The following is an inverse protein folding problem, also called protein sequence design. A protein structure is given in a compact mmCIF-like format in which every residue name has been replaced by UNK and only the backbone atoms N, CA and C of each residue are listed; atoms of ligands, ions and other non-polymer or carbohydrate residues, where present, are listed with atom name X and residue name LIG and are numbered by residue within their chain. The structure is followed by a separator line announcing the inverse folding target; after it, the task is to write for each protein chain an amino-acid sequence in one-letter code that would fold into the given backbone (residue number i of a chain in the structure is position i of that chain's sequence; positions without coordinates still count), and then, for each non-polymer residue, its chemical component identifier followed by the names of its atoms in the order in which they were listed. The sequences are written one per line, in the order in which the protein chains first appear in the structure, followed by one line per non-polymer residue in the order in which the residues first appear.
data_IF_483941933962
#
_entry.id   IF_483941933962
#
_cell.length_a   1.000
_cell.length_b   1.000
_cell.length_c   1.000
_cell.angle_alpha   90.00
_cell.angle_beta   90.00
_cell.angle_gamma   90.00
#
_symmetry.space_group_name_H-M   'P 1'
#
loop_
_entity.id
_entity.type
_entity.pdbx_description
1 polymer ?
#
# COMPACT_ATOMS: atom_id res chain seq x y z
N UNK A 1 -1.20 -6.03 11.55
CA UNK A 1 -2.52 -6.63 11.38
C UNK A 1 -2.08 -7.89 9.96
N UNK A 2 -3.01 -8.89 10.12
CA UNK A 2 -2.84 -10.04 9.44
C UNK A 2 -3.24 -9.75 8.17
N UNK A 3 -2.88 -10.30 7.18
CA UNK A 3 -3.01 -10.50 5.26
C UNK A 3 -4.09 -10.99 5.10
N UNK A 4 -5.23 -10.63 4.47
CA UNK A 4 -6.24 -12.28 4.00
C UNK A 4 -5.31 -12.77 2.47
N UNK A 5 -5.34 -13.49 2.30
CA UNK A 5 -4.87 -14.50 0.91
C UNK A 5 -4.62 -13.63 0.14
N UNK A 6 -5.52 -12.92 -0.21
CA UNK A 6 -5.39 -12.52 -1.76
C UNK A 6 -4.71 -11.35 -1.35
N UNK A 7 -4.94 -10.21 -0.67
CA UNK A 7 -3.99 -8.97 -0.20
C UNK A 7 -2.33 -9.30 -0.29
N UNK A 8 -1.81 -10.57 0.74
CA UNK A 8 -0.71 -11.46 0.33
C UNK A 8 0.13 -11.50 -0.98
N UNK A 9 -1.03 -12.20 -1.87
CA UNK A 9 -0.72 -12.89 -3.09
C UNK A 9 -0.30 -11.56 -3.78
N UNK A 10 -1.11 -9.78 -3.61
CA UNK A 10 -1.25 -9.30 -4.72
C UNK A 10 0.05 -8.59 -4.65
N UNK A 11 0.77 -8.10 -3.00
CA UNK A 11 1.74 -7.60 -2.52
C UNK A 11 2.64 -8.21 -3.17
N UNK A 12 3.24 -9.32 -2.91
CA UNK A 12 4.08 -10.49 -3.34
C UNK A 12 4.27 -10.19 -5.09
N UNK A 13 2.99 -10.31 -5.57
CA UNK A 13 3.31 -10.00 -7.45
C UNK A 13 3.96 -8.68 -7.76
N UNK A 14 3.16 -7.64 -6.61
CA UNK A 14 3.38 -6.14 -6.88
C UNK A 14 5.28 -6.14 -6.87
N UNK A 15 5.90 -6.87 -5.58
CA UNK A 15 7.41 -7.08 -5.11
C UNK A 15 8.06 -7.56 -6.14
N UNK A 16 7.34 -8.89 -6.85
CA UNK A 16 8.10 -10.04 -7.74
C UNK A 16 8.26 -8.78 -8.88
N UNK A 17 7.23 -8.17 -9.39
CA UNK A 17 7.30 -7.36 -11.04
C UNK A 17 8.19 -6.32 -10.18
N UNK A 18 8.41 -5.36 -9.33
CA UNK A 18 9.66 -4.69 -9.26
C UNK A 18 10.95 -5.47 -9.48
N UNK A 19 11.16 -6.69 -8.07
CA UNK A 19 12.01 -6.80 -8.32
C UNK A 19 13.13 -7.70 -10.29
N UNK A 20 11.86 -7.70 -11.02
CA UNK A 20 12.26 -8.07 -12.27
C UNK A 20 11.97 -6.47 -13.38
N UNK A 21 12.70 -5.43 -12.05
CA UNK A 21 12.35 -4.19 -12.64
C UNK A 21 11.62 -3.34 -14.00
N UNK A 22 9.82 -3.97 -13.51
CA UNK A 22 8.93 -3.58 -13.64
C UNK A 22 8.58 -2.35 -13.65
N UNK A 23 8.54 -1.05 -13.81
CA UNK A 23 8.64 0.27 -13.62
C UNK A 23 7.51 0.91 -12.58
N UNK A 24 6.16 0.17 -13.43
CA UNK A 24 4.57 0.11 -13.23
C UNK A 24 3.83 -1.01 -13.45
N UNK A 25 3.06 -0.64 -12.50
CA UNK A 25 2.36 -1.89 -11.97
C UNK A 25 0.57 -1.71 -11.95
N UNK A 26 -0.40 -2.52 -11.99
CA UNK A 26 -1.71 -1.91 -11.92
C UNK A 26 -2.43 -2.52 -11.13
N UNK A 27 -3.13 -2.09 -10.14
CA UNK A 27 -4.24 -3.16 -9.33
C UNK A 27 -5.27 -3.03 -9.46
N UNK A 28 -6.56 -3.96 -10.25
CA UNK A 28 -7.54 -3.77 -10.50
C UNK A 28 -8.49 -4.86 -9.52
N UNK A 29 -9.07 -3.59 -8.72
CA UNK A 29 -10.05 -4.27 -7.76
C UNK A 29 -11.33 -3.95 -7.46
N UNK A 30 -11.94 -4.13 -6.85
CA UNK A 30 -13.35 -3.42 -6.01
C UNK A 30 -13.14 -2.84 -5.19
N UNK A 31 -14.42 -1.95 -4.84
CA UNK A 31 -14.53 -1.31 -3.52
C UNK A 31 -14.47 -2.14 -2.50
N UNK A 32 -14.11 -2.00 -1.33
CA UNK A 32 -13.59 -2.69 0.16
C UNK A 32 -12.95 -4.26 -0.40
N UNK A 33 -12.27 -4.21 -1.36
CA UNK A 33 -10.86 -5.39 -1.61
C UNK A 33 -9.88 -4.90 -0.56
N UNK A 34 -9.92 -3.43 -0.01
CA UNK A 34 -8.54 -3.19 0.96
C UNK A 34 -7.80 -2.80 0.31
N UNK A 35 -7.99 -1.76 -0.71
CA UNK A 35 -7.17 -1.33 -1.40
C UNK A 35 -5.71 -0.46 -0.80
N UNK A 36 -6.24 -0.02 0.53
CA UNK A 36 -5.53 0.88 1.32
C UNK A 36 -4.60 -0.20 2.51
N UNK A 37 -4.93 -1.16 2.50
CA UNK A 37 -3.94 -2.27 3.28
C UNK A 37 -2.93 -2.97 2.54
N UNK A 38 -3.41 -2.78 1.17
CA UNK A 38 -2.52 -3.77 0.43
C UNK A 38 -1.51 -2.72 -0.04
N UNK A 39 -1.74 -0.77 -0.63
CA UNK A 39 -0.92 -0.52 -0.45
C UNK A 39 0.37 0.39 0.61
N UNK A 40 -0.39 0.63 1.96
CA UNK A 40 0.47 0.53 2.89
C UNK A 40 1.28 -0.66 3.21
N UNK A 41 1.28 -1.93 3.17
CA UNK A 41 1.73 -2.91 3.12
C UNK A 41 3.40 -3.28 1.65
N UNK A 42 2.65 -3.31 0.94
CA UNK A 42 3.81 -2.58 -0.20
C UNK A 42 4.89 -1.34 0.52
N UNK A 43 4.31 -0.31 0.86
CA UNK A 43 4.73 1.17 1.31
C UNK A 43 5.74 0.34 2.59
N UNK A 44 5.56 -0.48 3.57
CA UNK A 44 6.19 -1.59 4.51
C UNK A 44 7.38 -2.09 3.92
N UNK A 45 7.08 -3.06 2.73
CA UNK A 45 8.01 -4.17 2.47
C UNK A 45 8.88 -3.73 1.09
N UNK A 46 8.43 -2.62 0.40
CA UNK A 46 9.36 -1.61 -0.37
C UNK A 46 10.61 -0.44 0.10
N UNK A 47 11.98 -1.24 -0.08
CA UNK A 47 12.63 0.16 0.63
C UNK A 47 12.97 1.12 0.21
N UNK A 48 13.33 2.40 0.60
CA UNK A 48 13.33 3.43 0.86
C UNK A 48 11.89 4.14 1.14
N UNK A 49 11.82 5.63 0.81
CA UNK A 49 10.91 6.10 0.90
C UNK A 49 9.55 6.41 -0.33
N UNK A 50 8.39 6.25 0.56
CA UNK A 50 7.06 5.85 -0.41
C UNK A 50 6.13 7.36 -0.43
N UNK A 51 5.96 7.62 -1.47
CA UNK A 51 4.90 8.71 -1.62
C UNK A 51 3.42 8.30 -2.55
N UNK A 52 2.44 8.93 -1.19
CA UNK A 52 1.20 7.68 -1.33
C UNK A 52 -0.15 8.90 -1.62
N UNK A 53 -0.18 9.08 -2.61
CA UNK A 53 -1.21 9.80 -3.49
C UNK A 53 -2.64 9.44 -3.06
N UNK A 54 -3.65 10.33 -2.91
CA UNK A 54 -4.94 9.91 -2.79
C UNK A 54 -5.54 11.38 -3.12
N UNK A 55 -6.96 11.24 -3.86
CA UNK A 55 -7.62 12.19 -4.22
C UNK A 55 -8.33 12.98 -3.61
N UNK A 56 -8.73 12.55 -2.71
CA UNK A 56 -9.75 13.58 -1.40
C UNK A 56 -8.88 13.40 -0.06
N UNK A 57 -9.03 14.44 0.65
CA UNK A 57 -8.51 14.68 2.00
C UNK A 57 -9.15 13.72 3.06
N UNK A 58 -10.09 13.01 3.35
CA UNK A 58 -10.66 12.14 4.30
C UNK A 58 -9.66 10.93 3.78
N UNK A 59 -9.39 10.58 2.47
CA UNK A 59 -8.74 9.38 2.26
C UNK A 59 -7.64 9.71 2.72
N UNK A 60 -6.55 10.72 2.77
CA UNK A 60 -5.31 10.59 3.31
C UNK A 60 -5.31 10.36 4.59
N UNK A 61 -6.37 11.05 5.72
CA UNK A 61 -6.26 10.66 6.99
C UNK A 61 -6.63 9.22 6.84
N UNK A 62 -7.06 8.51 6.37
CA UNK A 62 -7.49 6.71 6.67
C UNK A 62 -6.62 6.39 6.14
N UNK A 63 -5.81 6.81 4.75
CA UNK A 63 -4.14 5.92 4.70
C UNK A 63 -2.84 6.67 5.80
N UNK A 64 -3.01 7.30 6.54
CA UNK A 64 -2.87 7.72 7.67
C UNK A 64 -2.57 6.38 8.63
N UNK A 65 -3.77 6.91 9.11
CA UNK A 65 -4.25 5.73 10.37
C UNK A 65 -3.86 4.14 9.50
N UNK A 66 -4.02 4.11 8.66
CA UNK A 66 -3.48 2.65 8.48
C UNK A 66 -1.54 2.22 7.92
N UNK A 67 -0.89 3.31 7.47
CA UNK A 67 0.19 3.46 7.22
C UNK A 67 0.77 2.85 8.75
N UNK A 68 0.36 3.73 9.97
CA UNK A 68 0.32 4.03 11.41
C UNK A 68 0.63 2.52 11.82
N UNK A 69 -0.92 1.92 11.57
CA UNK A 69 -0.74 0.58 12.18
C UNK A 69 0.12 -0.47 11.83
N UNK A 70 0.42 -0.24 10.06
CA UNK A 70 0.91 -1.70 9.39
C UNK A 70 2.41 -1.49 9.56
N UNK A 71 2.93 -0.27 9.52
CA UNK A 71 4.76 -0.05 9.62
C UNK A 71 4.90 0.89 10.74
N UNK A 72 4.18 1.08 11.73
CA UNK A 72 4.87 1.49 12.69
C UNK A 72 5.63 3.09 12.56
N UNK A 73 5.27 3.46 11.67
CA UNK A 73 5.45 4.67 11.58
C UNK A 73 4.73 5.46 11.15
N UNK A 74 5.02 7.23 11.45
CA UNK A 74 4.39 8.36 11.10
C UNK A 74 5.04 9.33 10.08
N UNK A 75 3.48 9.42 8.84
CA UNK A 75 4.12 9.87 7.86
C UNK A 75 4.14 11.38 7.30
N UNK A 76 4.95 12.29 7.20
CA UNK A 76 4.56 13.21 6.98
C UNK A 76 2.88 13.44 6.20
N UNK A 77 2.85 14.59 5.94
CA UNK A 77 1.18 15.13 5.42
C UNK A 77 1.36 16.63 4.71
N UNK A 78 1.47 16.76 3.43
CA UNK A 78 0.81 17.54 2.78
C UNK A 78 -0.42 17.99 2.37
#
# INVERSE_FOLDING_TARGET
MILRDYQEEIVERNLDAMRRGVKSTLNGLFTGAGKTVIFCSLADRIPGRTLIICSLRELVWQAVDKVREITDADPDIE
#
